data_IF_595787253215
#
_entry.id   IF_595787253215
#
_cell.length_a   1.000
_cell.length_b   1.000
_cell.length_c   1.000
_cell.angle_alpha   90.00
_cell.angle_beta   90.00
_cell.angle_gamma   90.00
#
_symmetry.space_group_name_H-M   'P 1'
#
loop_
_entity.id
_entity.type
_entity.pdbx_description
1 polymer ?
#
# COMPACT_ATOMS: atom_id res chain seq x y z
N UNK A 1 19.31 -11.77 20.67
CA UNK A 1 18.44 -10.34 19.88
C UNK A 1 17.81 -10.91 18.99
N UNK A 2 16.52 -10.45 18.58
CA UNK A 2 15.71 -10.96 17.74
C UNK A 2 15.19 -9.50 16.44
N UNK A 3 14.92 -9.97 15.36
CA UNK A 3 14.77 -9.60 13.87
C UNK A 3 13.31 -8.97 14.22
N UNK A 4 13.40 -7.15 13.94
CA UNK A 4 12.71 -6.32 13.59
C UNK A 4 12.32 -6.43 12.61
N UNK A 5 10.80 -6.79 12.07
CA UNK A 5 10.14 -6.38 11.04
C UNK A 5 9.97 -5.02 10.38
N UNK A 6 10.73 -4.31 9.45
CA UNK A 6 10.24 -3.03 9.48
C UNK A 6 8.75 -2.99 8.52
N UNK A 7 8.94 -3.80 7.95
CA UNK A 7 7.25 -3.88 7.15
C UNK A 7 6.03 -4.46 7.90
N UNK A 8 5.20 -3.49 7.27
CA UNK A 8 3.83 -4.01 7.57
C UNK A 8 3.46 -4.83 6.75
N UNK A 9 4.03 -5.48 5.76
CA UNK A 9 3.55 -6.61 4.70
C UNK A 9 4.36 -7.78 4.16
N UNK A 10 4.15 -8.88 3.71
CA UNK A 10 5.00 -9.44 3.10
C UNK A 10 4.99 -9.16 1.56
N UNK A 11 6.23 -9.09 0.95
CA UNK A 11 6.52 -8.64 -0.76
C UNK A 11 6.93 -10.12 -1.64
N UNK A 12 6.12 -10.59 -2.61
CA UNK A 12 7.00 -10.69 -3.25
C UNK A 12 7.05 -10.27 -4.82
N UNK A 13 7.67 -10.95 -6.25
CA UNK A 13 7.53 -10.27 -7.30
C UNK A 13 7.07 -11.56 -8.41
N UNK A 14 6.31 -11.06 -9.08
CA UNK A 14 5.63 -11.89 -10.43
C UNK A 14 5.15 -11.33 -11.88
N UNK A 15 5.95 -11.25 -12.78
CA UNK A 15 5.76 -10.83 -13.61
C UNK A 15 6.02 -9.06 -14.14
N UNK A 16 6.80 -9.03 -12.90
CA UNK A 16 7.02 -7.30 -13.12
C UNK A 16 6.70 -6.45 -12.42
N UNK A 17 5.50 -6.89 -11.72
CA UNK A 17 4.64 -6.45 -10.44
C UNK A 17 5.32 -7.23 -8.99
N UNK A 18 4.86 -5.97 -8.09
CA UNK A 18 5.31 -6.24 -6.92
C UNK A 18 3.95 -6.62 -6.34
N UNK A 19 4.35 -7.81 -5.24
CA UNK A 19 2.73 -8.15 -4.71
C UNK A 19 3.15 -7.94 -3.53
N UNK A 20 2.27 -7.23 -2.46
CA UNK A 20 2.53 -6.96 -1.36
C UNK A 20 0.90 -7.43 -0.69
N UNK A 21 1.66 -8.27 0.33
CA UNK A 21 0.31 -8.63 1.81
C UNK A 21 0.19 -8.03 3.31
N UNK A 22 -1.06 -7.58 3.60
CA UNK A 22 -0.88 -6.90 4.60
C UNK A 22 -1.94 -7.16 5.43
N UNK A 23 -1.54 -7.91 6.86
CA UNK A 23 -1.93 -9.21 7.54
C UNK A 23 -2.90 -8.13 8.15
N UNK A 24 -4.40 -8.72 8.42
CA UNK A 24 -5.21 -8.54 9.27
C UNK A 24 -4.68 -7.37 10.49
N UNK A 25 -4.00 -8.21 11.07
CA UNK A 25 -3.87 -7.89 12.31
C UNK A 25 -2.51 -6.89 12.47
N UNK A 26 -2.44 -6.09 11.04
CA UNK A 26 -1.10 -5.01 11.70
C UNK A 26 -1.48 -4.23 12.25
N UNK A 27 -0.34 -3.74 12.33
CA UNK A 27 -0.12 -2.80 14.16
C UNK A 27 -0.27 -1.04 13.37
N UNK A 28 -1.61 -0.35 13.32
CA UNK A 28 -1.39 0.95 12.58
C UNK A 28 -0.32 1.64 13.05
N UNK A 29 0.48 1.68 13.70
CA UNK A 29 1.87 2.53 13.78
C UNK A 29 2.79 1.74 12.76
N UNK A 30 2.24 0.72 11.78
CA UNK A 30 3.01 0.53 10.81
C UNK A 30 2.74 1.10 9.49
N UNK A 31 1.68 1.46 9.57
CA UNK A 31 1.31 2.04 8.45
C UNK A 31 1.02 3.82 8.58
N UNK A 32 2.56 4.26 8.28
CA UNK A 32 2.26 5.48 8.67
C UNK A 32 2.43 6.51 7.56
N UNK A 33 2.30 7.60 7.56
CA UNK A 33 2.27 8.80 6.47
C UNK A 33 3.64 8.49 5.42
N UNK A 34 4.09 8.40 4.46
CA UNK A 34 5.07 8.58 3.88
C UNK A 34 4.75 9.08 2.58
N UNK A 35 5.75 9.13 1.58
CA UNK A 35 5.93 9.64 0.14
C UNK A 35 6.54 8.65 -0.34
N UNK A 36 6.72 8.28 -1.77
CA UNK A 36 7.47 7.50 -2.27
C UNK A 36 8.16 7.82 -3.65
N UNK A 37 8.92 7.45 -3.94
CA UNK A 37 10.22 7.93 -4.81
C UNK A 37 9.77 7.95 -6.02
N UNK A 38 9.06 7.23 -6.93
CA UNK A 38 8.46 6.72 -8.23
C UNK A 38 6.75 6.55 -7.92
N UNK A 39 5.91 7.40 -8.84
CA UNK A 39 5.05 6.44 -9.32
C UNK A 39 4.45 5.56 -8.96
N UNK A 40 3.12 5.05 -8.67
CA UNK A 40 2.94 3.85 -8.59
C UNK A 40 1.56 3.98 -9.30
N UNK A 41 1.54 2.39 -10.00
CA UNK A 41 -0.18 1.88 -9.51
C UNK A 41 -0.71 0.48 -8.69
N UNK A 42 -1.22 0.87 -7.90
CA UNK A 42 -1.69 -0.16 -6.88
C UNK A 42 -3.14 -0.16 -7.64
N UNK A 43 -3.37 -2.24 -7.55
CA UNK A 43 -4.07 -2.72 -7.97
C UNK A 43 -4.79 -3.80 -6.46
N UNK A 44 -5.98 -3.72 -6.42
CA UNK A 44 -6.45 -4.52 -4.88
C UNK A 44 -6.81 -5.75 -5.77
N UNK A 45 -6.53 -6.91 -5.15
CA UNK A 45 -6.62 -7.88 -5.43
C UNK A 45 -7.47 -8.77 -5.01
N UNK A 46 -8.29 -8.06 -3.63
CA UNK A 46 -9.19 -8.73 -3.06
C UNK A 46 -10.09 -8.13 -2.60
N UNK A 47 -11.35 -8.45 -1.52
CA UNK A 47 -12.14 -7.92 -1.45
C UNK A 47 -11.83 -7.48 0.29
N UNK A 48 -12.04 -6.33 0.07
CA UNK A 48 -11.36 -5.63 1.70
C UNK A 48 -12.12 -4.60 1.47
N UNK A 49 -11.72 -3.91 2.69
CA UNK A 49 -11.72 -2.70 3.71
C UNK A 49 -11.36 -1.91 3.99
N UNK A 50 -9.89 -1.75 3.41
CA UNK A 50 -8.94 -1.08 3.52
C UNK A 50 -9.14 0.33 2.96
N UNK A 51 -8.59 1.31 3.44
CA UNK A 51 -8.46 2.59 2.70
C UNK A 51 -7.22 3.38 2.34
N UNK A 52 -7.25 4.29 1.79
CA UNK A 52 -6.25 4.79 0.93
C UNK A 52 -6.35 6.61 1.44
N UNK A 53 -5.90 7.64 1.63
CA UNK A 53 -5.60 8.72 2.09
C UNK A 53 -4.08 9.04 1.45
N UNK A 54 -4.60 10.66 1.28
CA UNK A 54 -3.83 11.12 0.39
C UNK A 54 -3.82 12.73 1.35
N UNK A 55 -2.47 13.09 1.38
CA UNK A 55 -2.35 14.72 2.52
C UNK A 55 -3.37 15.51 1.86
N UNK A 56 -4.20 16.13 2.65
CA UNK A 56 -5.58 17.12 2.74
C UNK A 56 -6.58 16.56 1.44
N UNK A 57 -6.24 15.50 1.50
CA UNK A 57 -7.42 14.56 0.98
C UNK A 57 -8.32 13.61 2.04
N UNK A 58 -9.74 13.27 1.69
CA UNK A 58 -10.75 12.79 2.14
C UNK A 58 -10.24 11.32 1.71
N UNK A 59 -10.39 9.65 3.05
CA UNK A 59 -9.83 8.73 2.32
C UNK A 59 -11.16 7.97 1.53
N UNK A 60 -10.39 7.07 1.04
CA UNK A 60 -11.08 6.32 -0.51
C UNK A 60 -11.29 5.18 -0.30
N UNK A 61 -11.78 4.13 -0.64
CA UNK A 61 -11.61 3.02 -0.43
C UNK A 61 -10.73 2.29 -1.77
N UNK A 62 -9.96 1.43 -1.50
CA UNK A 62 -8.90 0.21 -1.79
C UNK A 62 -10.11 -0.69 -2.88
N UNK A 63 -10.57 -0.23 -3.52
CA UNK A 63 -11.38 -1.73 -4.18
C UNK A 63 -11.47 -1.17 -6.25
N UNK A 64 -10.49 -0.73 -6.01
CA UNK A 64 -10.23 -0.27 -7.89
C UNK A 64 -8.94 0.08 -7.77
N UNK A 65 -8.10 0.31 -8.88
CA UNK A 65 -6.64 0.66 -9.28
C UNK A 65 -6.83 2.33 -8.94
N UNK A 66 -5.39 2.59 -8.43
CA UNK A 66 -5.37 4.08 -7.77
C UNK A 66 -3.87 4.25 -8.37
N UNK A 67 -3.78 5.73 -8.91
CA UNK A 67 -2.28 6.07 -9.39
C UNK A 67 -1.59 6.48 -7.87
N UNK A 68 -0.48 6.60 -7.73
CA UNK A 68 -0.22 7.05 -6.38
C UNK A 68 1.02 7.89 -7.04
N UNK A 69 0.66 8.66 -6.70
CA UNK A 69 1.96 10.10 -7.56
C UNK A 69 3.22 10.47 -6.60
N UNK A 70 4.39 10.28 -7.17
CA UNK A 70 5.44 9.95 -6.61
C UNK A 70 5.35 12.02 -5.65
N UNK A 71 6.65 11.69 -4.36
CA UNK A 71 5.98 12.88 -3.60
C UNK A 71 5.38 13.66 -3.37
N UNK A 72 3.59 12.87 -3.48
CA UNK A 72 2.85 13.14 -2.35
C UNK A 72 2.47 12.35 -1.06
N UNK A 73 2.15 12.48 -0.34
CA UNK A 73 2.28 12.63 0.55
C UNK A 73 0.94 11.32 1.09
N UNK A 74 1.17 10.24 1.74
CA UNK A 74 0.03 9.02 1.29
C UNK A 74 -0.13 7.94 2.68
N UNK A 75 -1.12 7.50 2.82
CA UNK A 75 -1.35 6.17 4.21
C UNK A 75 -2.11 5.64 3.62
N UNK A 76 -1.90 4.32 4.21
CA UNK A 76 -3.21 3.75 3.90
C UNK A 76 -3.94 3.12 5.15
N UNK A 77 -4.90 3.20 5.40
CA UNK A 77 -5.54 2.95 6.41
C UNK A 77 -6.49 1.51 6.50
N UNK A 78 -5.74 0.99 8.34
CA UNK A 78 -6.03 -0.65 8.27
C UNK A 78 -7.59 -0.85 8.14
N UNK A 79 -7.95 -1.94 7.36
CA UNK A 79 -9.49 -2.86 7.57
C UNK A 79 -9.45 -3.56 8.59
N UNK A 80 -10.34 -4.50 8.54
CA UNK A 80 -10.49 -5.58 8.87
C UNK A 80 -10.52 -7.22 8.85
N UNK A 81 -10.48 -6.98 7.24
CA UNK A 81 -9.06 -8.22 6.31
C UNK A 81 -7.68 -8.17 6.17
N UNK A 82 -7.23 -8.89 5.52
CA UNK A 82 -6.29 -8.88 5.06
C UNK A 82 -6.39 -7.61 3.65
N UNK A 83 -5.23 -7.29 3.06
CA UNK A 83 -5.30 -6.85 2.31
C UNK A 83 -3.76 -7.23 1.03
N UNK A 84 -4.81 -7.50 -0.32
CA UNK A 84 -3.34 -7.98 -0.83
C UNK A 84 -3.43 -6.91 -2.03
N UNK A 85 -2.37 -6.24 -2.61
CA UNK A 85 -2.42 -5.39 -3.57
C UNK A 85 -1.02 -5.96 -4.96
N UNK A 86 -1.09 -5.54 -5.97
CA UNK A 86 -0.22 -5.32 -6.91
C UNK A 86 0.47 -4.46 -7.35
N UNK A 87 1.31 -4.13 -7.21
CA UNK A 87 1.74 -2.38 -7.52
C UNK A 87 2.71 -2.13 -8.27
N UNK A 88 2.89 -1.56 -9.20
CA UNK A 88 3.97 -1.49 -10.68
C UNK A 88 4.61 0.25 -10.67
N UNK A 89 5.79 0.08 -10.56
CA UNK A 89 6.05 1.47 -10.50
C UNK A 89 6.75 2.32 -11.75
N UNK A 90 6.31 2.97 -12.28
CA UNK A 90 6.08 4.23 -13.54
C UNK A 90 7.78 3.94 -13.92
N UNK A 91 8.05 4.28 -14.50
CA UNK A 91 9.43 4.78 -14.84
C UNK A 91 9.85 6.35 -15.15
N UNK A 92 10.81 7.68 -14.76
CA UNK A 92 11.07 8.56 -14.59
C UNK A 92 10.69 9.25 -16.18
N UNK A 93 10.28 10.18 -16.29
CA UNK A 93 9.99 10.44 -17.13
C UNK A 93 10.83 12.16 -17.56
#
# INVERSE_FOLDING_TARGET
MHEINPRPFDETIENGWIIRKFAADSHPLDLVWHADDATRIVVPLNANDWMYQEDNSLPVRLDKELLVVKGIYHRIIKGTTELIVKIKELPAS
#
